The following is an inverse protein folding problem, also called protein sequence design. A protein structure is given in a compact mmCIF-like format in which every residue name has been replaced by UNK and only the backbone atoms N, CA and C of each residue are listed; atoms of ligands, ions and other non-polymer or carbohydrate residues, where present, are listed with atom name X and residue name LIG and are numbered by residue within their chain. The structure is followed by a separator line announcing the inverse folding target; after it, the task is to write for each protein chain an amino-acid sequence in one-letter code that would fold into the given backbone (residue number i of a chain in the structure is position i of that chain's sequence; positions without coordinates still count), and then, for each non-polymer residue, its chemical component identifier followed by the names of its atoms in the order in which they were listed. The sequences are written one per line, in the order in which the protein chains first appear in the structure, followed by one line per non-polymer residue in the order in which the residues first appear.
data_IF_306447172766
#
_entry.id   IF_306447172766
#
_cell.length_a   1.000
_cell.length_b   1.000
_cell.length_c   1.000
_cell.angle_alpha   90.00
_cell.angle_beta   90.00
_cell.angle_gamma   90.00
#
_symmetry.space_group_name_H-M   'P 1'
#
loop_
_entity.id
_entity.type
_entity.pdbx_description
1 polymer ?
#
# COMPACT_ATOMS: atom_id res chain seq x y z
N UNK A 1 -3.02 -10.09 2.40
CA UNK A 1 -3.70 -10.60 0.92
C UNK A 1 -2.83 -11.00 -0.28
N UNK A 2 -3.51 -12.02 -0.89
CA UNK A 2 -2.47 -12.72 -2.12
C UNK A 2 -1.92 -11.53 -3.11
N UNK A 3 -2.94 -10.59 -3.63
CA UNK A 3 -2.73 -10.24 -4.79
C UNK A 3 -1.57 -9.35 -5.46
N UNK A 4 -1.12 -8.86 -4.29
CA UNK A 4 0.58 -8.01 -4.59
C UNK A 4 1.42 -8.68 -4.66
N UNK A 5 1.32 -10.40 -4.18
CA UNK A 5 2.56 -11.09 -3.96
C UNK A 5 2.87 -11.92 -5.21
N UNK A 6 2.06 -11.39 -6.50
CA UNK A 6 2.09 -12.33 -7.47
C UNK A 6 2.58 -11.53 -8.81
N UNK A 7 1.86 -10.02 -8.46
CA UNK A 7 2.12 -9.33 -9.27
C UNK A 7 3.50 -8.58 -9.32
N UNK A 8 3.83 -7.81 -10.23
CA UNK A 8 4.92 -6.77 -10.97
C UNK A 8 4.86 -5.78 -9.68
N UNK A 9 6.49 -5.11 -9.30
CA UNK A 9 6.64 -4.58 -8.34
C UNK A 9 6.04 -3.08 -9.00
N UNK A 10 6.35 -2.59 -10.04
CA UNK A 10 5.58 -1.76 -11.30
C UNK A 10 4.11 -1.39 -11.21
N UNK A 11 2.99 -2.63 -11.16
CA UNK A 11 1.78 -2.91 -10.96
C UNK A 11 1.52 -2.35 -9.55
N UNK A 12 1.89 -3.35 -8.84
CA UNK A 12 1.87 -2.49 -7.23
C UNK A 12 1.83 -1.02 -6.80
N UNK A 13 3.43 -0.53 -7.20
CA UNK A 13 3.28 0.91 -7.30
C UNK A 13 2.00 1.56 -7.73
N UNK A 14 1.53 1.42 -8.89
CA UNK A 14 0.37 1.88 -9.62
C UNK A 14 -1.21 1.63 -8.74
N UNK A 15 -0.76 1.00 -8.14
CA UNK A 15 -2.19 0.84 -7.39
C UNK A 15 -2.33 1.00 -5.78
N UNK A 16 -0.74 0.99 -5.49
CA UNK A 16 -0.63 1.28 -4.15
C UNK A 16 -1.01 1.94 -3.28
N UNK A 17 -1.60 3.38 -4.07
CA UNK A 17 -2.47 4.33 -2.81
C UNK A 17 -3.95 3.80 -2.95
N UNK A 18 -4.73 3.12 -3.79
CA UNK A 18 -6.05 2.45 -3.87
C UNK A 18 -6.17 1.28 -2.99
N UNK A 19 -5.04 0.44 -2.68
CA UNK A 19 -4.77 -0.35 -1.73
C UNK A 19 -5.14 0.02 -0.17
N UNK A 20 -4.02 1.21 -0.18
CA UNK A 20 -3.62 1.71 1.39
C UNK A 20 -5.02 2.12 1.34
N UNK A 21 -5.65 3.36 0.55
CA UNK A 21 -6.91 3.88 1.05
C UNK A 21 -8.09 2.48 1.54
N UNK A 22 -8.05 1.86 0.74
CA UNK A 22 -9.06 0.38 1.05
C UNK A 22 -8.92 -0.87 2.17
N UNK A 23 -7.66 -0.40 2.94
CA UNK A 23 -7.15 -0.78 4.02
C UNK A 23 -7.49 -0.29 5.18
N UNK A 24 -7.42 1.51 5.16
CA UNK A 24 -7.85 2.44 5.75
C UNK A 24 -9.40 2.86 5.98
N UNK A 25 -9.71 2.13 5.00
CA UNK A 25 -11.55 2.63 4.89
C UNK A 25 -12.05 1.51 5.83
N UNK A 26 -11.44 0.29 5.93
CA UNK A 26 -12.02 -0.89 6.38
C UNK A 26 -11.55 -0.93 7.92
N UNK A 27 -10.15 -0.36 8.53
CA UNK A 27 -9.70 0.27 9.62
C UNK A 27 -10.44 1.35 10.35
N UNK A 28 -11.41 2.20 9.95
CA UNK A 28 -11.27 3.61 10.26
C UNK A 28 -13.18 3.39 9.99
N UNK A 29 -13.63 3.53 9.05
CA UNK A 29 -15.15 3.90 8.50
C UNK A 29 -15.68 2.44 9.02
N UNK A 30 -15.26 1.44 8.71
CA UNK A 30 -16.01 0.00 8.92
C UNK A 30 -15.69 -0.10 10.50
N UNK A 31 -15.01 0.31 11.76
CA UNK A 31 -14.89 -0.10 12.90
C UNK A 31 -16.17 -0.28 13.35
N UNK A 32 -16.81 -1.54 13.96
CA UNK A 32 -17.50 -1.76 14.72
C UNK A 32 -18.74 -2.63 13.78
N UNK A 33 -18.48 -2.20 12.13
CA UNK A 33 -19.37 -2.71 11.39
C UNK A 33 -19.17 -4.01 10.79
N UNK A 34 -17.71 -4.33 10.84
CA UNK A 34 -16.83 -5.68 10.51
C UNK A 34 -16.52 -6.39 11.75
N UNK A 35 -15.67 -7.27 11.45
CA UNK A 35 -15.31 -8.30 12.50
C UNK A 35 -14.40 -8.00 13.01
N UNK A 36 -13.88 -8.51 13.85
CA UNK A 36 -12.29 -7.70 14.20
C UNK A 36 -11.07 -8.47 13.49
N UNK A 37 -11.32 -9.60 13.62
CA UNK A 37 -10.77 -10.33 12.35
C UNK A 37 -10.38 -9.73 11.13
N UNK A 38 -11.44 -9.07 10.49
CA UNK A 38 -11.58 -8.12 9.31
C UNK A 38 -10.50 -6.72 9.37
N UNK A 39 -10.89 -6.39 10.76
CA UNK A 39 -10.05 -5.28 10.89
C UNK A 39 -8.40 -5.36 11.07
N UNK A 40 -8.11 -6.88 12.08
CA UNK A 40 -6.87 -7.47 12.12
C UNK A 40 -5.90 -7.48 10.16
N UNK A 41 -7.03 -8.15 10.26
CA UNK A 41 -6.23 -8.37 8.53
C UNK A 41 -6.04 -7.30 7.91
N UNK A 42 -7.13 -6.25 7.96
CA UNK A 42 -7.08 -5.20 7.13
C UNK A 42 -5.48 -4.49 7.37
N UNK A 43 -4.85 -4.33 9.23
CA UNK A 43 -3.78 -3.84 9.50
C UNK A 43 -2.55 -4.73 9.28
N UNK A 44 -2.68 -5.82 9.32
CA UNK A 44 -1.86 -6.79 8.55
C UNK A 44 -1.29 -6.13 7.35
N UNK A 45 -2.23 -6.56 6.66
CA UNK A 45 -2.36 -5.76 4.57
C UNK A 45 -1.32 -5.04 4.77
N UNK A 46 -1.92 -3.56 5.60
CA UNK A 46 -1.61 -2.51 5.23
C UNK A 46 0.10 -2.36 5.26
N UNK A 47 0.35 -2.88 6.97
CA UNK A 47 2.00 -3.46 6.83
C UNK A 47 2.61 -3.72 6.36
N UNK A 48 2.17 -5.20 5.66
CA UNK A 48 2.61 -5.98 4.15
C UNK A 48 3.10 -5.11 3.29
N UNK A 49 2.14 -4.38 2.76
CA UNK A 49 2.03 -3.39 1.40
C UNK A 49 3.15 -2.75 1.62
N UNK A 50 3.54 -1.41 2.85
CA UNK A 50 4.09 -0.73 2.94
C UNK A 50 5.85 -1.53 3.60
N UNK A 51 5.75 -2.81 4.14
CA UNK A 51 7.07 -3.67 4.13
C UNK A 51 7.63 -3.88 2.53
N UNK A 52 7.10 -4.22 1.76
CA UNK A 52 6.96 -4.91 0.38
C UNK A 52 7.77 -3.46 -0.25
N UNK A 53 6.92 -2.37 -0.54
CA UNK A 53 6.93 -1.14 -1.35
C UNK A 53 8.38 -0.37 -0.59
N UNK A 54 8.86 -0.48 0.57
CA UNK A 54 9.95 0.26 1.45
C UNK A 54 11.32 0.13 0.60
N UNK A 55 11.80 -0.85 0.02
CA UNK A 55 12.95 -0.96 -0.63
C UNK A 55 13.40 0.29 -1.77
N UNK A 56 13.83 1.08 -1.50
CA UNK A 56 13.94 2.21 -2.47
C UNK A 56 14.67 1.32 -3.87
N UNK A 57 14.36 1.60 -5.15
CA UNK A 57 14.93 1.44 -6.56
C UNK A 57 15.87 2.11 -6.99
N UNK A 58 16.60 2.94 -6.35
CA UNK A 58 17.89 3.98 -6.68
C UNK A 58 18.64 3.81 -7.50
N UNK A 59 18.64 2.50 -7.25
CA UNK A 59 20.15 2.09 -8.14
C UNK A 59 19.20 0.89 -9.52
N UNK A 60 18.08 1.19 -10.00
CA UNK A 60 17.57 0.44 -10.92
C UNK A 60 18.19 1.30 -12.37
N UNK A 61 18.44 0.44 -13.40
CA UNK A 61 18.53 0.96 -14.83
C UNK A 61 17.00 1.53 -15.26
N UNK A 62 15.97 1.18 -14.58
CA UNK A 62 14.36 1.52 -14.87
C UNK A 62 14.22 3.02 -14.00
N UNK A 63 14.58 3.92 -14.63
CA UNK A 63 14.13 5.33 -14.32
C UNK A 63 12.70 5.88 -14.28
N UNK A 64 12.21 4.93 -15.14
CA UNK A 64 10.73 4.97 -14.71
C UNK A 64 9.97 4.00 -13.78
N UNK A 65 10.18 3.50 -13.49
CA UNK A 65 9.80 2.30 -12.53
C UNK A 65 10.45 3.04 -10.85
N UNK A 66 11.70 4.04 -11.29
CA UNK A 66 12.12 4.54 -9.65
C UNK A 66 11.05 6.29 -10.02
N UNK A 67 10.89 6.36 -11.00
CA UNK A 67 9.65 7.63 -11.27
C UNK A 67 8.16 6.65 -10.48
N UNK A 68 7.46 6.09 -10.75
CA UNK A 68 6.46 5.37 -10.20
C UNK A 68 6.56 5.32 -8.79
N UNK A 69 7.82 4.62 -8.55
CA UNK A 69 7.86 4.42 -7.03
C UNK A 69 7.78 5.76 -6.15
N UNK A 70 8.95 6.59 -6.48
CA UNK A 70 8.31 7.94 -6.00
C UNK A 70 6.98 9.15 -5.78
N UNK A 71 6.17 8.64 -7.06
CA UNK A 71 4.88 9.24 -6.60
C UNK A 71 4.00 8.39 -5.88
N UNK A 72 4.12 7.25 -6.21
CA UNK A 72 3.24 5.83 -5.22
C UNK A 72 3.35 6.48 -3.76
N UNK A 73 5.03 6.46 -3.68
CA UNK A 73 5.21 6.18 -2.01
C UNK A 73 4.85 8.14 -1.69
N UNK A 74 4.67 8.67 -2.62
CA UNK A 74 4.24 10.13 -1.92
C UNK A 74 3.11 10.40 -1.26
N UNK A 75 2.47 10.16 -2.92
CA UNK A 75 0.92 9.98 -2.07
C UNK A 75 0.25 8.92 -0.84
N UNK A 76 1.17 7.67 -0.92
CA UNK A 76 1.03 7.06 0.60
C UNK A 76 1.05 7.48 1.53
N UNK A 77 2.18 8.40 2.00
CA UNK A 77 2.63 8.99 2.94
C UNK A 77 1.88 10.15 2.97
N UNK A 78 1.73 10.95 2.02
CA UNK A 78 0.65 11.93 2.46
C UNK A 78 -0.66 11.48 3.22
N UNK A 79 -1.07 10.34 2.54
CA UNK A 79 -2.73 9.62 3.09
C UNK A 79 -2.63 9.51 4.44
N UNK A 80 -0.94 8.87 4.58
CA UNK A 80 -1.28 8.10 6.15
C UNK A 80 -0.61 9.15 7.30
N UNK A 81 -0.21 10.48 6.64
CA UNK A 81 0.12 11.14 7.20
C UNK A 81 -1.52 12.20 8.19
N UNK A 82 -2.20 12.40 6.79
CA UNK A 82 -3.39 12.83 7.37
C UNK A 82 -4.69 12.49 8.02
N UNK A 83 -4.89 10.95 8.20
CA UNK A 83 -5.41 10.20 8.72
C UNK A 83 -5.00 10.65 10.38
#
# INVERSE_FOLDING_TARGET
MFLYRSMSLRWVYQHLYVFVKAQLFVMMDLNGEVSSGAIDQAKSNLEEMVKLCAPLQENSEDKELIKIQKEALNAVTLELTRQ
#
